data_IF_870901982054
#
_entry.id   IF_870901982054
#
_cell.length_a   1.000
_cell.length_b   1.000
_cell.length_c   1.000
_cell.angle_alpha   90.00
_cell.angle_beta   90.00
_cell.angle_gamma   90.00
#
_symmetry.space_group_name_H-M   'P 1'
#
loop_
_entity.id
_entity.type
_entity.pdbx_description
1 polymer ?
#
# COMPACT_ATOMS: atom_id res chain seq x y z
N UNK A 1 7.40 10.57 5.54
CA UNK A 1 6.32 10.00 4.96
C UNK A 1 6.89 9.13 4.11
N UNK A 2 6.79 8.27 4.08
CA UNK A 2 6.77 6.83 2.71
C UNK A 2 5.79 7.12 1.82
N UNK A 3 5.82 6.41 0.63
CA UNK A 3 4.90 6.36 -0.65
C UNK A 3 3.51 5.94 0.15
N UNK A 4 3.35 5.25 1.18
CA UNK A 4 1.92 4.27 1.57
C UNK A 4 1.73 5.36 3.15
N UNK A 5 2.29 6.73 3.26
CA UNK A 5 2.16 6.99 4.33
C UNK A 5 2.49 6.69 5.63
N UNK A 6 3.01 6.25 5.58
CA UNK A 6 3.99 5.26 6.50
C UNK A 6 5.42 6.48 7.19
N UNK A 7 5.61 6.15 8.91
CA UNK A 7 6.32 7.10 9.40
C UNK A 7 7.91 6.05 9.28
N UNK A 8 8.78 7.02 9.80
CA UNK A 8 10.42 6.25 9.03
C UNK A 8 10.86 4.90 10.47
N UNK A 9 9.54 4.79 11.17
CA UNK A 9 9.99 3.59 12.27
C UNK A 9 8.60 2.44 11.94
N UNK A 10 8.04 2.82 10.90
CA UNK A 10 6.88 1.84 10.22
C UNK A 10 7.68 1.20 9.25
N UNK A 11 7.25 -0.30 8.73
CA UNK A 11 7.41 -1.05 7.63
C UNK A 11 6.09 -1.18 6.83
N UNK A 12 6.11 -1.77 5.67
CA UNK A 12 5.02 -1.93 4.84
C UNK A 12 5.73 -3.58 4.86
N UNK A 13 4.19 -4.24 5.45
CA UNK A 13 3.99 -5.53 5.96
C UNK A 13 3.62 -6.26 4.89
N UNK A 14 2.29 -6.07 4.28
CA UNK A 14 1.39 -6.76 2.93
C UNK A 14 0.40 -5.70 2.85
N UNK A 15 0.51 -6.05 1.25
CA UNK A 15 -0.39 -5.20 -0.01
C UNK A 15 -1.23 -6.42 -0.07
N UNK A 16 -2.39 -6.38 -0.28
CA UNK A 16 -3.58 -6.98 -0.52
C UNK A 16 -4.17 -6.52 -1.71
N UNK A 17 -4.52 -6.94 -2.93
CA UNK A 17 -5.42 -6.50 -4.22
C UNK A 17 -6.39 -6.78 -3.34
N UNK A 18 -7.68 -5.45 -3.59
CA UNK A 18 -9.01 -5.67 -3.51
C UNK A 18 -9.95 -5.55 -4.66
N UNK A 19 -9.63 -4.64 -5.41
CA UNK A 19 -10.27 -4.73 -6.70
C UNK A 19 -9.28 -3.85 -7.72
N UNK A 20 -9.69 -4.39 -9.22
CA UNK A 20 -8.97 -3.78 -10.24
C UNK A 20 -10.17 -2.71 -10.71
N UNK A 21 -9.61 -1.65 -11.19
CA UNK A 21 -11.14 -0.77 -11.98
C UNK A 21 -9.93 -0.29 -13.06
N UNK A 22 -10.65 -0.76 -14.59
CA UNK A 22 -10.26 -0.70 -15.48
C UNK A 22 -11.20 -0.58 -16.24
N UNK A 23 -11.40 1.16 -16.69
CA UNK A 23 -11.78 1.60 -18.07
C UNK A 23 -11.16 1.82 -19.37
N UNK A 24 -11.94 1.57 -20.19
CA UNK A 24 -11.61 1.60 -21.51
C UNK A 24 -11.45 2.75 -21.73
N UNK A 25 -10.23 2.93 -22.36
CA UNK A 25 -8.84 4.36 -22.85
C UNK A 25 -8.85 4.75 -21.47
N UNK A 26 -8.47 4.37 -20.51
CA UNK A 26 -7.62 4.28 -18.76
C UNK A 26 -6.45 3.26 -18.86
N UNK A 27 -5.54 4.35 -17.97
CA UNK A 27 -4.78 2.89 -17.40
C UNK A 27 -5.12 2.22 -16.22
N UNK A 28 -5.17 0.88 -16.40
CA UNK A 28 -5.45 0.39 -14.84
C UNK A 28 -4.94 0.65 -13.78
N UNK A 29 -6.10 1.07 -12.98
CA UNK A 29 -5.79 1.61 -11.10
C UNK A 29 -5.56 0.15 -10.38
N UNK A 30 -5.33 -0.15 -9.46
CA UNK A 30 -5.19 -1.00 -8.09
C UNK A 30 -5.44 -0.27 -7.03
N UNK A 31 -6.68 -0.81 -6.38
CA UNK A 31 -7.20 -0.36 -5.46
C UNK A 31 -6.12 -1.80 -4.57
N UNK A 32 -5.76 -1.66 -3.68
CA UNK A 32 -4.82 -2.23 -2.42
C UNK A 32 -5.50 -1.97 -1.06
N UNK A 33 -5.28 -2.89 -0.44
CA UNK A 33 -5.39 -2.73 0.95
C UNK A 33 -3.88 -3.02 1.92
N UNK A 34 -3.20 -2.09 2.76
CA UNK A 34 -2.29 -1.62 2.96
C UNK A 34 -2.11 -1.94 4.67
N UNK A 35 -1.33 -3.12 4.94
CA UNK A 35 -0.87 -3.01 6.13
C UNK A 35 0.75 -2.66 6.49
N UNK A 36 0.30 -1.67 7.71
CA UNK A 36 1.63 -1.13 7.92
C UNK A 36 2.51 -2.21 9.54
N UNK A 37 3.27 -1.89 9.95
CA UNK A 37 3.41 -2.41 11.03
C UNK A 37 4.70 -1.26 11.17
N UNK A 38 5.02 -1.54 12.89
CA UNK A 38 5.72 -0.57 13.93
C UNK A 38 7.32 -1.22 13.71
N UNK A 39 8.62 -1.08 13.69
CA UNK A 39 9.94 -1.13 13.31
C UNK A 39 10.27 -1.49 15.16
N UNK A 40 10.06 -2.76 15.51
CA UNK A 40 10.45 -3.14 17.02
C UNK A 40 12.20 -3.23 16.75
N UNK A 41 12.97 -2.22 16.76
CA UNK A 41 14.08 -2.27 17.19
C UNK A 41 14.24 -2.31 18.57
N UNK A 42 15.21 -3.65 18.80
CA UNK A 42 15.69 -3.95 20.22
C UNK A 42 16.89 -3.82 19.96
#
# INVERSE_FOLDING_TARGET
SGPWGEDKDMWLKSLRLISVLQESDLETEYLVELALQERKVS
#
